data_IF_157956355545
#
_entry.id   IF_157956355545
#
_cell.length_a   1.000
_cell.length_b   1.000
_cell.length_c   1.000
_cell.angle_alpha   90.00
_cell.angle_beta   90.00
_cell.angle_gamma   90.00
#
_symmetry.space_group_name_H-M   'P 1'
#
loop_
_entity.id
_entity.type
_entity.pdbx_description
1 polymer ?
#
# COMPACT_ATOMS: atom_id res chain seq x y z
N UNK A 1 25.64 3.68 17.06
CA UNK A 1 24.75 4.49 18.19
C UNK A 1 23.17 3.54 17.61
N UNK A 2 23.10 2.84 18.14
CA UNK A 2 21.34 2.08 18.03
C UNK A 2 20.32 2.95 18.03
N UNK A 3 19.56 2.91 17.18
CA UNK A 3 18.52 4.05 17.01
C UNK A 3 17.02 3.32 18.15
N UNK A 4 16.97 2.23 17.83
CA UNK A 4 15.78 1.90 18.58
C UNK A 4 16.16 0.12 18.86
N UNK A 5 15.51 -0.25 19.78
CA UNK A 5 15.98 -1.51 20.23
C UNK A 5 14.62 -2.27 20.54
N UNK A 6 13.98 -3.71 19.54
CA UNK A 6 12.95 -4.49 19.90
C UNK A 6 13.74 -4.77 21.23
N UNK A 7 12.16 -4.85 22.35
CA UNK A 7 12.44 -5.53 23.67
C UNK A 7 11.86 -6.88 23.99
N UNK A 8 12.07 -7.73 24.32
CA UNK A 8 11.39 -8.78 25.37
C UNK A 8 9.77 -8.53 26.18
N UNK A 9 9.19 -9.44 26.40
CA UNK A 9 8.57 -9.40 27.47
C UNK A 9 8.83 -9.18 28.69
N UNK A 10 9.92 -8.96 29.13
CA UNK A 10 10.89 -8.80 30.29
C UNK A 10 11.34 -7.39 30.35
N UNK A 11 11.38 -6.87 28.79
CA UNK A 11 11.69 -5.37 28.95
C UNK A 11 13.37 -5.69 28.47
N UNK A 12 13.85 -6.67 28.07
CA UNK A 12 15.40 -6.73 27.71
C UNK A 12 15.69 -6.23 26.51
N UNK A 13 16.26 -5.02 25.71
CA UNK A 13 16.45 -4.94 24.43
C UNK A 13 17.40 -6.00 24.07
N UNK A 14 16.75 -6.69 22.68
CA UNK A 14 16.42 -8.08 22.72
C UNK A 14 17.49 -7.88 21.06
N UNK A 15 17.04 -7.16 20.05
CA UNK A 15 16.82 -7.00 18.52
C UNK A 15 16.90 -5.52 18.17
N UNK A 16 17.69 -4.78 17.21
CA UNK A 16 17.79 -3.25 16.23
C UNK A 16 18.51 -3.71 15.54
N UNK A 17 18.35 -2.57 14.15
CA UNK A 17 18.78 -2.86 13.03
C UNK A 17 19.44 -1.40 13.04
N UNK A 18 20.49 -1.46 12.13
CA UNK A 18 21.26 -0.10 12.04
C UNK A 18 21.22 0.24 10.23
N UNK A 19 21.51 1.99 9.96
CA UNK A 19 21.45 1.57 8.69
C UNK A 19 23.12 2.47 8.94
N UNK A 20 24.20 1.70 7.72
CA UNK A 20 25.12 2.26 7.95
C UNK A 20 25.54 3.22 6.71
N UNK A 21 25.11 3.97 6.55
CA UNK A 21 25.21 5.14 5.71
C UNK A 21 26.01 5.44 4.79
N UNK A 22 27.76 4.92 4.89
CA UNK A 22 28.83 4.96 3.80
C UNK A 22 28.49 3.67 2.76
N UNK A 23 28.62 2.66 3.58
CA UNK A 23 28.38 1.34 2.59
C UNK A 23 26.94 1.31 2.10
N UNK A 24 25.72 2.13 2.85
CA UNK A 24 24.34 1.55 2.83
C UNK A 24 24.18 0.15 3.07
N UNK A 25 24.03 -0.35 4.07
CA UNK A 25 24.05 -1.80 4.43
C UNK A 25 23.44 -1.30 5.95
N UNK A 26 21.78 -2.29 5.61
CA UNK A 26 21.69 -2.69 7.03
C UNK A 26 22.26 -3.97 7.55
N UNK A 27 22.47 -3.37 9.03
CA UNK A 27 23.12 -4.37 9.96
C UNK A 27 22.07 -4.99 10.61
N UNK A 28 22.51 -6.14 11.42
CA UNK A 28 20.85 -6.40 12.22
C UNK A 28 21.62 -6.98 13.66
N UNK A 29 21.42 -6.57 14.60
CA UNK A 29 22.01 -7.13 15.72
C UNK A 29 21.46 -7.71 16.69
N UNK A 30 21.57 -8.34 17.37
CA UNK A 30 20.86 -9.11 18.98
C UNK A 30 21.98 -9.32 19.82
N UNK A 31 21.41 -9.38 21.17
CA UNK A 31 21.55 -9.46 22.75
C UNK A 31 21.22 -10.41 23.19
N UNK A 32 21.27 -10.96 23.69
CA UNK A 32 20.99 -12.21 24.83
C UNK A 32 20.60 -11.40 26.09
N UNK A 33 19.76 -12.25 26.80
CA UNK A 33 19.54 -11.48 28.07
C UNK A 33 20.55 -11.67 29.42
N UNK A 34 20.90 -10.37 29.46
CA UNK A 34 22.42 -10.38 30.41
C UNK A 34 23.69 -10.38 29.80
N UNK A 35 23.66 -10.01 28.39
CA UNK A 35 24.73 -9.51 27.79
C UNK A 35 24.91 -8.03 27.87
N UNK A 36 26.01 -7.31 28.08
CA UNK A 36 26.36 -6.12 27.77
C UNK A 36 26.64 -5.54 26.60
N UNK A 37 26.79 -6.49 25.52
CA UNK A 37 27.36 -6.29 23.78
C UNK A 37 26.43 -6.83 23.26
N UNK A 38 26.10 -5.89 21.81
CA UNK A 38 25.22 -6.27 20.90
C UNK A 38 26.48 -7.07 19.60
N UNK A 39 25.50 -8.40 19.35
CA UNK A 39 26.16 -9.03 18.44
C UNK A 39 25.48 -9.04 16.73
N UNK A 40 26.64 -8.44 16.14
CA UNK A 40 25.87 -8.57 14.66
C UNK A 40 25.51 -10.24 14.04
N UNK A 41 24.47 -10.17 13.68
CA UNK A 41 24.05 -11.45 12.92
C UNK A 41 23.74 -11.36 11.03
N UNK A 42 23.52 -12.10 10.34
CA UNK A 42 23.08 -12.08 8.94
C UNK A 42 24.20 -11.23 8.50
N UNK A 43 24.69 -11.93 7.16
CA UNK A 43 25.14 -11.10 6.38
C UNK A 43 24.27 -10.42 5.48
N UNK A 44 23.79 -9.05 5.40
CA UNK A 44 23.34 -8.08 4.34
C UNK A 44 23.79 -7.72 4.00
N UNK A 45 24.65 -7.94 3.74
CA UNK A 45 25.85 -8.01 2.47
C UNK A 45 25.77 -8.61 0.95
N UNK A 46 24.70 -8.28 0.51
CA UNK A 46 24.65 -9.32 -0.60
C UNK A 46 24.93 -8.14 -1.90
N UNK A 47 25.84 -8.52 -2.67
CA UNK A 47 26.26 -8.09 -3.75
C UNK A 47 25.65 -7.57 -5.10
N UNK A 48 23.87 -7.63 -4.52
CA UNK A 48 22.69 -7.72 -5.86
C UNK A 48 21.95 -6.72 -4.88
N UNK A 49 22.35 -5.16 -5.33
CA UNK A 49 21.69 -4.26 -4.72
C UNK A 49 20.15 -4.36 -4.43
N UNK A 50 19.66 -5.20 -5.43
CA UNK A 50 18.16 -5.43 -6.22
C UNK A 50 17.57 -6.43 -4.59
N UNK A 51 17.97 -7.14 -3.78
CA UNK A 51 17.90 -8.01 -3.07
C UNK A 51 17.14 -6.89 -1.90
N UNK A 52 18.14 -5.95 -1.22
CA UNK A 52 18.09 -4.94 -0.50
C UNK A 52 16.94 -4.60 -0.08
N UNK A 53 16.54 -3.98 -1.52
CA UNK A 53 15.60 -2.49 -1.52
C UNK A 53 14.21 -2.83 -1.46
N UNK A 54 13.99 -4.51 -1.74
CA UNK A 54 12.68 -5.50 -1.34
C UNK A 54 12.61 -6.07 -0.38
N UNK A 55 13.86 -5.92 0.37
CA UNK A 55 13.90 -6.72 2.01
C UNK A 55 13.52 -5.23 2.80
N UNK A 56 14.10 -4.25 2.44
CA UNK A 56 13.96 -2.91 3.56
C UNK A 56 12.54 -3.03 3.51
N UNK A 57 11.96 -2.35 1.77
CA UNK A 57 10.57 -2.05 1.92
C UNK A 57 9.18 -3.07 2.10
N UNK A 58 9.53 -4.39 2.07
CA UNK A 58 8.68 -5.33 2.39
C UNK A 58 9.09 -5.84 3.58
N UNK A 59 9.41 -5.27 4.13
CA UNK A 59 9.83 -6.11 5.61
C UNK A 59 10.51 -7.61 5.53
N UNK A 60 11.07 -7.95 4.61
CA UNK A 60 12.16 -8.88 4.47
C UNK A 60 13.10 -8.84 5.15
N UNK A 61 13.83 -9.80 5.92
CA UNK A 61 14.71 -10.05 6.99
C UNK A 61 14.29 -8.95 8.24
N UNK A 62 13.10 -9.03 8.29
CA UNK A 62 11.79 -8.18 9.69
C UNK A 62 11.94 -9.29 10.78
N UNK A 63 12.38 -8.08 11.70
CA UNK A 63 11.94 -8.88 13.07
C UNK A 63 10.51 -9.26 13.25
N UNK A 64 10.31 -10.29 13.75
CA UNK A 64 9.10 -10.26 13.64
C UNK A 64 8.33 -10.97 15.41
N UNK A 65 9.20 -10.70 15.94
CA UNK A 65 8.60 -11.20 17.62
C UNK A 65 9.49 -11.72 18.35
N UNK A 66 9.51 -12.36 19.39
CA UNK A 66 10.17 -13.61 20.51
C UNK A 66 9.60 -14.60 20.72
N UNK A 67 9.85 -15.81 20.89
CA UNK A 67 9.51 -16.95 21.61
C UNK A 67 8.60 -16.57 22.89
N UNK A 68 8.00 -16.69 23.57
CA UNK A 68 7.51 -17.10 24.57
C UNK A 68 7.93 -18.09 25.79
N UNK A 69 8.48 -18.52 25.10
CA UNK A 69 8.77 -20.48 25.97
C UNK A 69 10.75 -20.39 26.19
N UNK A 70 11.49 -19.75 25.00
CA UNK A 70 12.73 -19.68 24.97
C UNK A 70 13.30 -18.53 24.67
N UNK A 71 13.90 -17.77 25.54
CA UNK A 71 14.80 -16.62 25.12
C UNK A 71 15.52 -16.43 23.93
N UNK A 72 16.21 -17.64 23.57
CA UNK A 72 16.86 -18.09 22.54
C UNK A 72 16.58 -17.64 20.90
N UNK A 73 15.16 -18.19 21.22
CA UNK A 73 14.46 -18.12 20.09
C UNK A 73 13.80 -16.61 19.62
N UNK A 74 13.43 -16.45 18.50
CA UNK A 74 12.52 -15.22 17.70
C UNK A 74 12.22 -15.82 16.70
N UNK A 75 11.06 -14.94 15.66
CA UNK A 75 10.60 -15.24 14.37
C UNK A 75 11.32 -14.10 13.76
N UNK A 76 11.30 -14.53 12.80
CA UNK A 76 11.90 -13.21 11.19
C UNK A 76 11.11 -13.61 10.25
N UNK A 77 10.67 -12.96 9.28
CA UNK A 77 10.31 -12.56 7.75
C UNK A 77 11.21 -12.71 6.58
N UNK A 78 11.74 -14.01 6.15
CA UNK A 78 12.40 -14.18 4.97
C UNK A 78 12.31 -15.25 3.97
N UNK A 79 12.77 -14.76 2.80
CA UNK A 79 12.60 -14.84 1.49
C UNK A 79 13.44 -16.29 0.89
N UNK A 80 14.38 -16.44 2.02
CA UNK A 80 15.28 -17.71 1.38
C UNK A 80 14.46 -18.87 0.81
N UNK A 81 15.25 -19.30 -0.01
CA UNK A 81 15.06 -20.43 -0.75
C UNK A 81 13.73 -20.33 -1.21
N UNK A 82 12.95 -19.44 -2.10
CA UNK A 82 11.93 -18.97 -2.73
C UNK A 82 11.68 -17.32 -2.89
N UNK A 83 10.70 -17.42 -3.83
CA UNK A 83 10.46 -16.05 -3.98
C UNK A 83 9.54 -15.45 -3.54
N UNK A 84 8.54 -16.03 -2.47
CA UNK A 84 7.75 -15.51 -1.05
C UNK A 84 8.78 -15.75 -0.13
N UNK A 85 8.10 -14.43 0.55
CA UNK A 85 8.86 -14.03 2.46
C UNK A 85 8.05 -15.40 3.05
N UNK A 86 8.69 -15.99 3.92
CA UNK A 86 8.06 -17.03 4.91
C UNK A 86 8.48 -16.53 6.38
N UNK A 87 7.76 -16.94 7.04
CA UNK A 87 8.01 -16.67 8.70
C UNK A 87 8.97 -18.11 8.64
N UNK A 88 9.82 -17.87 9.76
CA UNK A 88 11.17 -18.62 10.36
C UNK A 88 11.45 -18.54 11.75
N UNK A 89 11.51 -19.54 12.61
CA UNK A 89 12.21 -19.55 13.79
C UNK A 89 13.82 -19.32 13.83
N UNK A 90 14.13 -18.64 14.48
CA UNK A 90 15.72 -18.35 14.46
C UNK A 90 16.19 -18.23 15.53
N UNK A 91 17.06 -18.57 15.99
CA UNK A 91 17.80 -18.78 17.09
C UNK A 91 18.91 -17.89 17.17
N UNK A 92 18.97 -16.79 18.22
CA UNK A 92 19.63 -15.89 18.35
C UNK A 92 21.30 -15.77 18.99
N UNK A 93 21.05 -17.34 19.83
CA UNK A 93 22.29 -17.46 20.54
C UNK A 93 23.46 -18.41 19.26
N UNK A 94 22.86 -18.81 17.91
CA UNK A 94 23.92 -19.67 17.47
C UNK A 94 23.61 -18.49 16.23
N UNK A 95 22.71 -17.25 15.67
CA UNK A 95 22.70 -16.67 14.66
C UNK A 95 21.79 -17.34 13.24
N UNK A 96 21.37 -18.19 13.39
CA UNK A 96 20.96 -19.48 12.98
C UNK A 96 19.36 -19.18 12.16
N UNK A 97 19.09 -19.30 11.24
CA UNK A 97 17.80 -19.76 11.08
C UNK A 97 17.42 -21.70 11.37
N UNK A 98 16.38 -21.79 11.87
CA UNK A 98 16.26 -22.99 12.66
C UNK A 98 14.99 -23.61 11.49
N UNK A 99 14.44 -23.24 10.99
CA UNK A 99 13.33 -24.07 10.33
C UNK A 99 11.79 -22.53 10.05
N UNK A 100 11.35 -23.40 8.57
CA UNK A 100 10.40 -22.48 8.25
C UNK A 100 9.00 -23.16 8.86
N UNK A 101 8.27 -21.71 9.33
CA UNK A 101 7.37 -22.12 10.10
C UNK A 101 5.78 -21.77 8.95
N UNK A 102 6.14 -21.61 7.94
CA UNK A 102 4.64 -20.78 7.06
C UNK A 102 5.31 -19.83 6.37
N UNK A 103 5.06 -20.50 4.60
CA UNK A 103 5.09 -19.26 3.46
C UNK A 103 3.50 -19.62 2.65
N UNK A 104 3.22 -18.53 2.50
CA UNK A 104 2.07 -18.63 1.61
C UNK A 104 2.50 -18.95 0.33
N UNK A 105 1.56 -19.52 -0.38
CA UNK A 105 2.15 -20.07 -2.23
C UNK A 105 2.31 -18.61 -3.29
N UNK A 106 1.24 -17.20 -2.94
CA UNK A 106 0.72 -16.08 -3.80
C UNK A 106 1.27 -14.80 -3.29
N UNK A 107 1.58 -15.12 -2.12
CA UNK A 107 2.10 -13.67 -1.27
C UNK A 107 2.92 -13.97 -0.08
N UNK A 108 4.13 -12.67 0.41
CA UNK A 108 4.37 -12.83 1.45
C UNK A 108 4.03 -12.82 2.40
N UNK A 109 4.45 -13.31 3.80
CA UNK A 109 3.98 -13.19 5.41
C UNK A 109 5.00 -11.51 5.53
N UNK A 110 3.78 -10.81 6.06
CA UNK A 110 4.18 -9.37 6.28
C UNK A 110 3.93 -9.00 7.86
N UNK A 111 3.82 -9.63 8.87
CA UNK A 111 3.88 -9.74 10.23
C UNK A 111 3.11 -10.94 10.66
N UNK A 112 3.16 -10.79 12.02
CA UNK A 112 2.68 -11.93 13.09
C UNK A 112 1.12 -11.43 13.80
N UNK A 113 0.57 -11.90 14.49
CA UNK A 113 -0.36 -11.86 15.33
C UNK A 113 0.07 -12.92 16.48
N UNK A 114 0.53 -11.89 17.78
CA UNK A 114 0.09 -12.20 19.19
C UNK A 114 -1.02 -12.66 20.08
N UNK A 115 -0.81 -13.32 21.20
CA UNK A 115 -1.93 -13.84 21.51
C UNK A 115 -2.42 -13.01 22.41
N UNK A 116 -3.37 -12.47 22.25
CA UNK A 116 -4.58 -11.14 22.56
C UNK A 116 -4.79 -10.73 24.19
N UNK A 117 -4.19 -11.56 24.97
CA UNK A 117 -4.28 -11.71 26.42
C UNK A 117 -2.85 -10.58 26.77
N UNK A 118 -2.46 -9.74 27.11
CA UNK A 118 -1.49 -8.87 27.35
C UNK A 118 -0.87 -9.39 28.40
N UNK A 119 0.38 -9.59 28.18
CA UNK A 119 1.73 -10.11 28.64
C UNK A 119 1.63 -12.11 28.94
N UNK A 120 0.94 -12.43 27.48
CA UNK A 120 1.35 -13.56 26.40
C UNK A 120 1.75 -13.20 25.46
N UNK A 121 2.80 -13.26 24.96
CA UNK A 121 3.54 -13.02 23.48
C UNK A 121 3.58 -14.33 22.85
N UNK A 122 2.91 -14.95 22.51
CA UNK A 122 3.11 -16.48 22.15
C UNK A 122 2.82 -15.93 20.90
N UNK A 123 3.37 -16.40 19.62
CA UNK A 123 2.73 -16.30 18.19
C UNK A 123 1.61 -17.48 18.00
N UNK A 124 0.71 -16.34 17.53
CA UNK A 124 -0.59 -17.26 17.26
C UNK A 124 -1.01 -17.23 15.92
N UNK A 125 -0.44 -16.34 15.32
CA UNK A 125 -0.50 -16.12 13.19
C UNK A 125 0.49 -15.78 13.00
N UNK A 126 1.17 -16.27 11.50
CA UNK A 126 1.43 -15.48 10.41
C UNK A 126 0.50 -14.41 9.46
N UNK A 127 0.81 -13.23 9.30
CA UNK A 127 -0.17 -12.43 8.55
C UNK A 127 0.39 -11.85 7.25
N UNK A 128 -0.35 -12.70 5.79
CA UNK A 128 -0.47 -12.45 4.55
C UNK A 128 -1.38 -11.37 3.90
N UNK A 129 -1.37 -10.53 2.86
CA UNK A 129 -1.96 -10.18 1.81
C UNK A 129 -3.26 -11.30 1.03
N UNK A 130 -4.36 -10.95 0.90
CA UNK A 130 -4.90 -11.67 0.01
C UNK A 130 -6.43 -10.65 -0.44
N UNK A 131 -7.27 -10.94 0.11
CA UNK A 131 -8.25 -10.07 0.11
C UNK A 131 -8.77 -9.45 1.13
N UNK A 132 -8.01 -9.54 2.57
CA UNK A 132 -7.95 -8.94 3.51
C UNK A 132 -6.57 -9.66 4.03
N UNK A 133 -5.80 -8.80 5.21
CA UNK A 133 -4.88 -9.79 5.84
C UNK A 133 -5.66 -10.94 6.40
N UNK A 134 -4.92 -12.10 5.77
CA UNK A 134 -5.34 -13.21 5.70
C UNK A 134 -4.42 -13.64 6.62
N UNK A 135 -4.79 -14.92 7.60
CA UNK A 135 -4.37 -15.27 8.48
C UNK A 135 -3.78 -16.88 8.63
N UNK A 136 -2.71 -17.05 8.93
CA UNK A 136 -2.14 -18.82 9.10
C UNK A 136 -2.12 -18.70 10.47
N UNK A 137 -3.30 -19.96 10.87
CA UNK A 137 -2.81 -19.96 12.79
C UNK A 137 -2.24 -20.82 13.31
N UNK A 138 -1.65 -20.62 14.03
CA UNK A 138 -0.66 -21.76 14.86
C UNK A 138 -1.41 -22.17 16.10
N UNK A 139 -2.25 -21.39 16.73
CA UNK A 139 -3.50 -21.61 17.94
C UNK A 139 -4.33 -21.56 17.34
N UNK A 140 -5.40 -22.64 17.90
CA UNK A 140 -6.38 -22.86 17.28
C UNK A 140 -7.36 -22.42 18.25
N UNK A 141 -7.13 -22.23 19.33
CA UNK A 141 -7.88 -21.50 20.36
C UNK A 141 -8.14 -19.81 20.61
N UNK A 142 -7.24 -19.17 19.58
CA UNK A 142 -6.86 -17.59 19.23
C UNK A 142 -8.00 -18.16 18.31
N UNK A 143 -7.56 -18.68 17.16
CA UNK A 143 -8.36 -19.07 15.93
C UNK A 143 -10.26 -18.71 16.21
N UNK A 144 -10.39 -20.21 17.34
CA UNK A 144 -11.81 -20.06 17.51
C UNK A 144 -12.63 -18.60 17.99
N UNK A 145 -11.79 -17.85 18.69
CA UNK A 145 -12.28 -16.54 19.33
C UNK A 145 -12.25 -15.74 18.29
N UNK A 146 -11.05 -15.80 17.07
CA UNK A 146 -11.43 -14.87 15.95
C UNK A 146 -12.79 -15.51 15.37
N UNK A 147 -13.02 -16.67 14.81
CA UNK A 147 -13.77 -16.75 13.94
C UNK A 147 -15.31 -16.38 15.04
N UNK A 148 -15.34 -17.01 15.61
CA UNK A 148 -16.57 -16.51 16.89
C UNK A 148 -16.63 -15.35 17.21
N UNK A 149 -15.83 -13.86 16.80
CA UNK A 149 -15.82 -12.44 16.97
C UNK A 149 -16.37 -12.14 15.44
N UNK A 150 -15.99 -12.65 14.54
CA UNK A 150 -16.46 -12.94 12.97
C UNK A 150 -17.74 -12.76 12.79
N UNK A 151 -18.18 -14.14 13.54
CA UNK A 151 -19.62 -14.25 12.94
C UNK A 151 -21.34 -13.69 13.78
N UNK A 152 -20.27 -12.94 14.48
CA UNK A 152 -21.33 -12.45 15.11
C UNK A 152 -20.92 -11.00 15.14
N UNK A 153 -20.02 -10.09 14.57
CA UNK A 153 -19.57 -8.99 14.00
C UNK A 153 -20.71 -8.61 12.69
N UNK A 154 -22.05 -8.03 12.08
CA UNK A 154 -22.17 -7.39 10.97
C UNK A 154 -21.32 -7.11 10.02
N UNK A 155 -21.56 -7.59 8.53
CA UNK A 155 -19.96 -7.37 7.65
C UNK A 155 -18.47 -7.06 7.96
N UNK A 156 -18.57 -8.03 8.78
CA UNK A 156 -17.20 -9.09 9.47
C UNK A 156 -16.37 -8.55 8.33
N UNK A 157 -15.31 -7.98 8.46
CA UNK A 157 -13.90 -8.15 7.29
C UNK A 157 -12.70 -8.05 7.75
N UNK A 158 -12.53 -7.10 8.59
CA UNK A 158 -10.84 -6.93 9.25
C UNK A 158 -11.03 -6.99 10.52
N UNK A 159 -11.47 -8.00 11.15
CA UNK A 159 -11.41 -8.34 13.06
C UNK A 159 -10.56 -8.17 13.33
N UNK A 160 -10.44 -6.88 14.61
CA UNK A 160 -8.96 -7.03 15.31
C UNK A 160 -9.42 -6.66 16.98
N UNK A 161 -8.53 -7.62 18.03
CA UNK A 161 -8.82 -7.56 19.13
C UNK A 161 -7.57 -6.44 19.80
N UNK A 162 -8.21 -4.83 19.83
CA UNK A 162 -8.19 -3.83 19.91
C UNK A 162 -7.39 -3.99 21.78
N UNK A 163 -8.05 -4.45 22.51
CA UNK A 163 -7.43 -4.71 23.82
C UNK A 163 -8.56 -5.92 24.29
N UNK A 164 -7.54 -6.39 25.58
CA UNK A 164 -8.20 -7.32 26.09
C UNK A 164 -7.62 -7.44 27.96
N UNK A 165 -8.96 -7.69 28.84
CA UNK A 165 -8.09 -7.53 29.87
C UNK A 165 -7.47 -8.82 30.19
N UNK A 166 -6.81 -8.62 31.28
CA UNK A 166 -5.51 -9.92 31.84
C UNK A 166 -6.23 -11.53 32.36
N UNK A 167 -7.82 -11.34 32.71
CA UNK A 167 -8.58 -12.37 33.27
C UNK A 167 -9.17 -12.99 31.55
N UNK A 168 -9.30 -12.28 30.28
CA UNK A 168 -9.66 -12.37 29.34
C UNK A 168 -10.87 -12.17 28.90
N UNK A 169 -11.88 -11.87 30.47
CA UNK A 169 -13.69 -11.89 30.43
C UNK A 169 -13.68 -11.00 29.76
N UNK A 170 -13.06 -9.60 29.34
CA UNK A 170 -13.53 -8.51 28.56
C UNK A 170 -12.37 -7.94 27.49
N UNK A 171 -12.85 -7.23 26.44
CA UNK A 171 -12.74 -7.22 24.94
C UNK A 171 -13.06 -5.70 24.41
N UNK A 172 -12.03 -5.15 23.74
CA UNK A 172 -12.58 -4.01 22.82
C UNK A 172 -12.32 -4.69 21.45
N UNK A 173 -13.08 -4.94 20.39
CA UNK A 173 -12.61 -5.28 19.59
C UNK A 173 -13.30 -4.66 18.24
N UNK A 174 -12.32 -4.41 16.80
CA UNK A 174 -12.76 -3.58 15.57
C UNK A 174 -13.31 -4.39 14.61
N UNK A 175 -13.83 -3.96 13.93
CA UNK A 175 -13.61 -4.22 12.29
C UNK A 175 -14.05 -3.27 11.47
N UNK A 176 -13.36 -3.44 10.11
CA UNK A 176 -12.84 -2.32 9.71
C UNK A 176 -13.24 -3.32 7.86
N UNK A 177 -13.87 -2.67 7.20
CA UNK A 177 -13.95 -3.42 5.75
C UNK A 177 -14.83 -2.72 4.59
N UNK A 178 -15.02 -2.63 3.38
CA UNK A 178 -15.75 -2.15 2.38
C UNK A 178 -17.09 -1.10 3.07
N UNK A 179 -18.53 -2.14 3.79
CA UNK A 179 -18.94 -1.77 4.20
C UNK A 179 -19.26 -1.57 5.87
N UNK A 180 -18.42 -1.24 6.37
CA UNK A 180 -18.20 -0.82 7.72
C UNK A 180 -16.62 0.04 7.67
N UNK A 181 -16.86 1.12 8.05
CA UNK A 181 -15.63 2.18 7.77
C UNK A 181 -14.81 2.29 9.14
N UNK A 182 -15.57 1.51 10.14
CA UNK A 182 -14.81 1.05 11.46
C UNK A 182 -15.85 1.06 12.41
N UNK A 183 -15.72 0.10 13.07
CA UNK A 183 -16.97 -0.24 13.99
C UNK A 183 -16.40 -0.97 15.38
N UNK A 184 -16.39 -0.28 16.13
CA UNK A 184 -16.44 -0.71 17.85
C UNK A 184 -17.20 -1.42 18.39
N UNK A 185 -16.56 -2.99 19.05
CA UNK A 185 -17.43 -3.57 20.27
C UNK A 185 -16.83 -3.75 21.17
N UNK A 186 -17.48 -4.07 22.05
CA UNK A 186 -17.21 -4.63 23.53
C UNK A 186 -17.79 -5.81 23.99
N UNK A 187 -16.78 -6.86 24.01
CA UNK A 187 -17.64 -7.61 24.31
C UNK A 187 -17.00 -7.93 26.12
N UNK A 188 -18.19 -8.57 26.86
CA UNK A 188 -18.08 -8.89 28.19
C UNK A 188 -18.80 -9.70 28.65
N UNK A 189 -18.13 -10.92 29.48
CA UNK A 189 -19.04 -12.08 29.77
C UNK A 189 -19.71 -12.95 29.05
N UNK A 190 -19.06 -13.07 27.51
CA UNK A 190 -19.63 -13.98 26.62
C UNK A 190 -20.71 -12.73 25.67
N UNK A 191 -21.27 -11.63 26.24
CA UNK A 191 -21.91 -10.67 25.65
C UNK A 191 -21.29 -9.83 24.45
N UNK A 192 -21.77 -9.06 23.91
CA UNK A 192 -21.05 -8.34 22.52
C UNK A 192 -21.90 -7.10 22.75
N UNK A 193 -21.50 -6.13 22.39
CA UNK A 193 -22.61 -5.01 22.50
C UNK A 193 -21.66 -4.05 21.67
N UNK A 194 -22.35 -2.90 20.33
CA UNK A 194 -21.77 -1.81 19.60
C UNK A 194 -21.18 -0.81 20.54
N UNK A 195 -19.81 0.08 20.54
CA UNK A 195 -19.72 0.88 20.96
C UNK A 195 -19.70 1.89 20.34
N UNK A 196 -19.58 1.69 18.92
CA UNK A 196 -19.82 2.89 18.37
C UNK A 196 -19.36 2.54 16.64
N UNK A 197 -19.07 3.58 15.77
CA UNK A 197 -18.27 3.49 14.56
C UNK A 197 -17.45 4.99 14.61
N UNK A 198 -16.68 5.11 13.61
CA UNK A 198 -16.04 5.75 13.36
C UNK A 198 -16.62 7.35 12.31
N UNK A 199 -17.81 6.65 11.48
CA UNK A 199 -18.77 7.24 10.55
C UNK A 199 -19.73 6.87 10.86
N UNK A 200 -20.84 7.10 11.59
CA UNK A 200 -22.38 6.40 11.52
C UNK A 200 -23.62 6.63 10.44
N UNK A 201 -22.77 7.91 9.62
CA UNK A 201 -23.92 8.59 8.66
C UNK A 201 -23.22 7.53 7.66
N UNK A 202 -21.98 6.26 7.37
CA UNK A 202 -21.86 5.57 6.43
C UNK A 202 -22.53 4.63 6.39
N UNK A 203 -23.75 4.01 6.39
CA UNK A 203 -24.54 2.47 6.79
C UNK A 203 -24.11 1.67 5.33
N UNK A 204 -23.97 0.39 5.90
CA UNK A 204 -23.78 -0.26 5.22
C UNK A 204 -24.54 -0.47 3.28
N UNK A 205 -25.33 0.09 3.78
CA UNK A 205 -26.79 -0.30 2.36
C UNK A 205 -26.05 1.32 1.31
N UNK A 206 -25.26 1.95 2.22
CA UNK A 206 -24.78 3.13 0.86
C UNK A 206 -23.03 2.90 0.83
N UNK A 207 -22.57 1.93 1.36
CA UNK A 207 -21.18 1.29 0.61
C UNK A 207 -21.39 0.32 -0.22
N UNK A 208 -20.31 0.14 -1.19
CA UNK A 208 -20.10 -0.66 -2.11
C UNK A 208 -19.13 -1.85 -1.80
N UNK A 209 -19.63 -3.05 -2.63
CA UNK A 209 -18.91 -4.33 -2.54
C UNK A 209 -17.20 -3.79 -2.88
N UNK A 210 -16.56 -4.82 -2.21
CA UNK A 210 -15.48 -4.88 -3.04
C UNK A 210 -14.37 -6.47 -3.12
N UNK A 211 -14.05 -6.53 -4.82
CA UNK A 211 -13.78 -8.24 -4.92
C UNK A 211 -12.39 -8.10 -5.23
N UNK A 212 -12.06 -8.70 -4.43
CA UNK A 212 -10.39 -8.85 -5.18
C UNK A 212 -10.37 -10.22 -6.10
N UNK A 213 -9.29 -9.59 -6.94
CA UNK A 213 -9.19 -10.59 -8.21
C UNK A 213 -7.89 -10.60 -8.55
N UNK A 214 -7.89 -11.33 -9.56
CA UNK A 214 -6.13 -11.29 -10.51
C UNK A 214 -6.73 -11.69 -11.19
N UNK A 215 -5.76 -10.89 -12.42
CA UNK A 215 -5.74 -10.68 -13.93
C UNK A 215 -4.01 -10.61 -14.52
N UNK A 216 -3.91 -11.49 -15.59
CA UNK A 216 -3.06 -11.37 -16.75
C UNK A 216 -2.22 -10.37 -16.91
N UNK A 217 -1.34 -9.46 -17.12
CA UNK A 217 -0.89 -8.92 -17.80
C UNK A 217 -0.48 -8.92 -18.83
N UNK A 218 -0.14 -8.20 -20.00
CA UNK A 218 0.07 -8.47 -21.25
C UNK A 218 1.20 -9.27 -21.54
N UNK A 219 2.35 -9.38 -20.60
CA UNK A 219 3.87 -9.89 -20.75
C UNK A 219 3.36 -11.42 -19.86
N UNK A 220 1.96 -11.93 -19.07
CA UNK A 220 1.72 -12.86 -18.72
C UNK A 220 1.84 -12.67 -16.98
N UNK A 221 2.59 -11.94 -16.48
CA UNK A 221 2.69 -11.38 -14.81
C UNK A 221 1.12 -11.34 -14.33
N UNK A 222 0.90 -12.13 -13.59
CA UNK A 222 -0.62 -11.84 -13.08
C UNK A 222 -0.50 -10.90 -11.48
N UNK A 223 -1.46 -10.04 -12.27
CA UNK A 223 -1.62 -8.45 -10.84
C UNK A 223 -2.50 -8.99 -10.16
N UNK A 224 -2.59 -8.78 -8.76
CA UNK A 224 -3.87 -9.16 -7.97
C UNK A 224 -4.16 -7.45 -8.13
N UNK A 225 -5.15 -7.56 -7.84
CA UNK A 225 -6.17 -6.27 -7.85
C UNK A 225 -7.37 -6.18 -6.96
N UNK A 226 -7.84 -5.59 -6.69
CA UNK A 226 -9.50 -5.11 -5.70
C UNK A 226 -10.37 -4.01 -6.96
N UNK A 227 -11.70 -4.51 -6.75
CA UNK A 227 -12.52 -4.00 -7.77
C UNK A 227 -14.05 -3.48 -6.81
N UNK A 228 -14.17 -2.48 -6.51
CA UNK A 228 -15.16 -1.80 -6.08
C UNK A 228 -16.17 -1.23 -7.37
N UNK A 229 -17.34 -1.76 -6.97
CA UNK A 229 -18.59 -2.52 -7.74
C UNK A 229 -19.50 -1.33 -7.34
N UNK A 230 -20.09 -0.71 -8.29
CA UNK A 230 -21.50 0.17 -8.00
C UNK A 230 -22.15 -0.09 -8.06
N UNK A 231 -23.52 0.51 -7.67
CA UNK A 231 -25.05 -0.35 -7.96
C UNK A 231 -25.18 -0.19 -9.45
N UNK A 232 -26.23 -1.07 -9.41
CA UNK A 232 -26.96 -1.19 -10.65
C UNK A 232 -26.07 -2.16 -11.69
N UNK A 233 -26.80 -2.01 -12.65
CA UNK A 233 -26.41 -3.07 -14.21
C UNK A 233 -25.23 -2.46 -15.22
N UNK A 234 -24.26 -3.49 -14.91
CA UNK A 234 -23.31 -2.95 -15.70
C UNK A 234 -23.91 -2.77 -17.96
N UNK A 235 -23.00 -2.59 -18.70
CA UNK A 235 -21.34 -1.88 -18.18
C UNK A 235 -20.63 -0.62 -17.83
N UNK A 236 -20.54 -0.31 -16.37
CA UNK A 236 -19.97 0.61 -15.81
C UNK A 236 -18.45 1.34 -16.60
N UNK A 237 -18.94 2.91 -16.52
CA UNK A 237 -18.38 3.42 -16.46
C UNK A 237 -16.65 3.20 -15.49
N UNK A 238 -15.25 3.25 -15.77
CA UNK A 238 -13.85 2.26 -14.99
C UNK A 238 -13.48 3.94 -14.34
N UNK A 239 -12.87 3.75 -13.11
CA UNK A 239 -12.05 4.76 -12.60
C UNK A 239 -10.65 3.38 -12.40
N UNK A 240 -9.74 3.85 -13.14
CA UNK A 240 -8.21 2.95 -12.64
C UNK A 240 -7.81 3.77 -11.74
N UNK A 241 -7.56 3.26 -10.67
CA UNK A 241 -6.95 4.17 -9.37
C UNK A 241 -5.67 3.20 -8.70
N UNK A 242 -4.58 3.85 -9.16
CA UNK A 242 -3.18 3.19 -8.53
C UNK A 242 -2.64 3.87 -7.47
N UNK A 243 -2.69 3.01 -6.33
CA UNK A 243 -2.05 3.24 -5.41
C UNK A 243 -0.92 4.44 -5.12
N UNK A 244 -0.44 4.97 -4.52
CA UNK A 244 0.96 5.71 -4.43
C UNK A 244 1.66 4.83 -3.96
N UNK A 245 3.39 5.35 -3.90
CA UNK A 245 4.11 4.87 -3.24
C UNK A 245 5.74 4.93 -4.13
N UNK A 246 5.74 3.95 -4.74
CA UNK A 246 4.91 2.49 -5.22
C UNK A 246 4.96 1.24 -4.55
N UNK A 247 5.89 1.22 -3.40
CA UNK A 247 6.23 0.39 -2.56
C UNK A 247 5.55 0.20 -1.54
N UNK A 248 4.32 -0.39 -1.63
CA UNK A 248 2.90 -0.14 -0.70
C UNK A 248 2.25 -1.53 -1.46
N UNK A 249 1.66 -1.96 0.18
CA UNK A 249 0.62 -3.41 0.15
C UNK A 249 -0.79 -2.31 0.21
N UNK A 250 -1.82 -2.94 -1.13
CA UNK A 250 -3.00 -2.77 -0.05
C UNK A 250 -3.81 -4.13 0.02
N UNK A 251 -4.91 -3.67 0.65
CA UNK A 251 -5.80 -4.98 0.55
C UNK A 251 -7.28 -4.59 0.79
N UNK A 252 -8.20 -4.93 0.85
CA UNK A 252 -9.69 -4.93 0.95
C UNK A 252 -9.93 -4.44 2.52
N UNK A 253 -10.32 -3.24 2.18
CA UNK A 253 -10.45 -1.92 3.48
C UNK A 253 -11.58 -1.14 3.24
N UNK A 254 -12.19 -0.34 4.02
CA UNK A 254 -12.98 0.77 3.65
C UNK A 254 -11.90 2.05 3.05
N UNK A 255 -12.35 2.09 1.87
CA UNK A 255 -11.31 2.62 0.87
C UNK A 255 -12.39 4.42 0.51
N UNK A 256 -11.89 5.60 0.87
CA UNK A 256 -12.78 6.51 1.21
C UNK A 256 -12.85 7.27 -0.72
N UNK A 257 -11.76 7.18 -1.37
CA UNK A 257 -12.08 7.00 -2.91
C UNK A 257 -12.69 5.98 -3.48
N UNK A 258 -12.34 5.00 -2.89
CA UNK A 258 -13.39 4.03 -3.79
C UNK A 258 -15.15 3.74 -3.68
N UNK A 259 -15.09 4.01 -2.28
CA UNK A 259 -16.60 4.21 -1.61
C UNK A 259 -17.37 5.21 -2.22
N UNK A 260 -16.69 6.60 -2.43
CA UNK A 260 -17.59 8.31 -3.04
C UNK A 260 -17.39 7.84 -4.57
N UNK A 261 -16.38 7.12 -5.38
CA UNK A 261 -16.41 6.85 -6.98
C UNK A 261 -17.38 6.07 -7.00
N UNK A 262 -17.78 5.15 -6.63
CA UNK A 262 -19.07 3.81 -6.58
C UNK A 262 -20.32 4.24 -6.13
N UNK A 263 -20.34 5.38 -5.03
CA UNK A 263 -21.79 5.72 -5.04
C UNK A 263 -21.65 6.59 -6.10
N UNK A 264 -20.94 6.85 -6.49
CA UNK A 264 -20.92 8.11 -7.66
C UNK A 264 -21.33 7.36 -9.06
N UNK A 265 -21.66 5.88 -9.33
CA UNK A 265 -21.94 5.14 -10.50
C UNK A 265 -20.77 4.51 -11.31
N UNK A 266 -19.06 4.79 -10.66
CA UNK A 266 -18.08 4.29 -11.15
C UNK A 266 -17.29 3.30 -10.79
N UNK A 267 -17.07 2.29 -11.97
CA UNK A 267 -16.47 0.50 -11.05
C UNK A 267 -15.49 1.18 -10.41
N UNK A 268 -14.34 1.20 -9.96
CA UNK A 268 -12.88 1.53 -9.67
C UNK A 268 -11.89 -0.10 -9.74
N UNK A 269 -10.73 0.45 -9.86
CA UNK A 269 -10.09 -0.95 -10.31
C UNK A 269 -9.12 -0.08 -9.46
N UNK A 270 -8.03 -1.06 -8.33
CA UNK A 270 -7.64 -0.52 -7.54
C UNK A 270 -6.58 -2.02 -7.92
N UNK A 271 -5.15 -1.76 -8.80
CA UNK A 271 -4.37 -2.79 -8.87
C UNK A 271 -2.96 -3.05 -8.28
N UNK A 272 -2.60 -4.14 -7.62
CA UNK A 272 -1.43 -4.32 -7.16
C UNK A 272 -0.44 -4.05 -8.06
N UNK A 273 -0.02 -3.60 -8.62
CA UNK A 273 0.98 -3.52 -9.95
C UNK A 273 2.24 -3.44 -9.47
N UNK A 274 3.04 -4.00 -10.23
CA UNK A 274 4.47 -4.20 -10.27
C UNK A 274 5.37 -3.33 -9.55
N UNK A 275 5.96 -4.09 -8.46
CA UNK A 275 6.58 -3.29 -7.15
C UNK A 275 6.07 -3.13 -5.82
N UNK A 276 4.80 -3.07 -5.96
CA UNK A 276 4.21 -3.37 -5.02
C UNK A 276 4.68 -4.59 -4.14
N UNK A 277 4.55 -3.64 -2.69
CA UNK A 277 5.30 -5.02 -1.68
C UNK A 277 3.92 -6.17 -1.06
N UNK A 278 4.80 -7.15 -0.54
CA UNK A 278 3.87 -8.31 -0.40
C UNK A 278 3.67 -9.23 -1.32
N UNK A 279 3.91 -9.19 -2.39
CA UNK A 279 3.60 -10.58 -3.54
C UNK A 279 4.74 -10.53 -4.54
N UNK A 280 5.60 -10.93 -3.45
CA UNK A 280 6.85 -11.62 -4.04
C UNK A 280 8.07 -10.51 -4.53
N UNK A 281 9.30 -11.01 -4.21
CA UNK A 281 10.58 -10.47 -4.77
C UNK A 281 10.48 -10.10 -6.07
N UNK A 282 10.31 -11.37 -7.22
CA UNK A 282 9.88 -11.14 -8.71
C UNK A 282 9.05 -9.85 -9.13
N UNK A 283 7.64 -10.01 -8.31
CA UNK A 283 6.70 -8.72 -8.81
C UNK A 283 7.40 -7.33 -8.53
N UNK A 284 8.27 -7.34 -7.23
CA UNK A 284 9.22 -6.19 -7.06
C UNK A 284 9.89 -5.89 -8.07
N UNK A 285 11.09 -7.11 -8.05
CA UNK A 285 12.49 -6.64 -8.67
C UNK A 285 11.63 -6.05 -10.39
N UNK A 286 10.89 -7.18 -10.87
CA UNK A 286 10.34 -6.79 -12.05
C UNK A 286 9.89 -5.24 -12.81
N UNK A 287 9.54 -4.49 -11.45
CA UNK A 287 9.58 -3.06 -11.86
C UNK A 287 10.58 -1.84 -12.32
N UNK A 288 11.97 -2.65 -12.07
CA UNK A 288 13.23 -1.58 -11.98
C UNK A 288 13.27 -1.56 -13.46
N UNK A 289 13.64 -0.27 -13.98
CA UNK A 289 13.69 -0.05 -15.27
C UNK A 289 12.02 0.41 -15.98
N UNK A 290 11.02 -0.03 -15.14
CA UNK A 290 9.85 0.07 -16.03
C UNK A 290 8.85 1.27 -15.73
N UNK A 291 9.01 1.96 -14.92
CA UNK A 291 8.37 3.22 -14.23
C UNK A 291 7.71 3.81 -15.84
N UNK A 292 6.36 3.60 -15.71
CA UNK A 292 6.11 4.43 -16.97
C UNK A 292 5.71 3.25 -18.27
N UNK A 293 6.37 2.55 -18.01
CA UNK A 293 6.80 1.35 -19.05
C UNK A 293 5.41 0.30 -18.75
N UNK A 294 6.07 -1.00 -18.40
CA UNK A 294 5.11 -2.10 -17.41
C UNK A 294 4.90 -2.13 -16.38
N UNK A 295 4.54 -1.19 -15.36
CA UNK A 295 4.03 -0.65 -14.56
C UNK A 295 3.32 0.25 -14.97
N UNK A 296 2.94 0.88 -16.17
CA UNK A 296 1.67 1.40 -16.70
C UNK A 296 1.20 0.10 -17.07
N UNK A 297 1.71 -0.47 -18.05
CA UNK A 297 0.51 -1.76 -18.90
C UNK A 297 -0.08 -2.82 -17.73
N UNK A 298 0.38 -2.54 -16.47
CA UNK A 298 -0.28 -3.20 -15.71
C UNK A 298 -1.45 -2.77 -15.50
N UNK A 299 -1.90 -1.47 -15.24
CA UNK A 299 -2.80 -0.62 -15.10
C UNK A 299 -4.18 -0.74 -15.86
N UNK A 300 -3.11 -0.85 -17.27
CA UNK A 300 -3.88 -0.55 -18.75
C UNK A 300 -4.50 -2.34 -19.23
N UNK A 301 -3.91 -2.64 -18.70
CA UNK A 301 -4.44 -4.61 -19.06
C UNK A 301 -5.39 -4.83 -18.02
N UNK A 302 -5.64 -4.25 -16.48
CA UNK A 302 -6.58 -4.74 -15.64
C UNK A 302 -7.42 -4.26 -16.16
N UNK A 303 -7.67 -2.57 -16.73
CA UNK A 303 -8.85 -1.99 -17.21
C UNK A 303 -9.56 -3.05 -18.41
N UNK A 304 -8.65 -3.12 -19.21
CA UNK A 304 -8.60 -4.02 -20.44
C UNK A 304 -9.59 -5.36 -20.21
N UNK A 305 -8.87 -5.54 -18.84
CA UNK A 305 -9.40 -7.21 -18.56
C UNK A 305 -10.94 -7.20 -17.76
N UNK A 306 -11.18 -6.31 -17.43
CA UNK A 306 -12.45 -5.65 -16.66
C UNK A 306 -13.61 -5.40 -18.35
N UNK A 307 -13.34 -4.93 -19.02
CA UNK A 307 -13.49 -4.77 -20.51
C UNK A 307 -14.66 -6.14 -21.09
N UNK A 308 -13.04 -6.72 -21.48
CA UNK A 308 -13.07 -8.31 -21.52
C UNK A 308 -14.15 -9.17 -20.77
N UNK A 309 -14.36 -8.73 -19.58
CA UNK A 309 -15.67 -9.77 -19.04
C UNK A 309 -16.70 -8.79 -19.07
N UNK A 310 -16.95 -7.89 -20.03
CA UNK A 310 -17.68 -7.33 -20.06
C UNK A 310 -19.03 -6.70 -18.98
N UNK A 311 -18.07 -6.02 -18.16
CA UNK A 311 -18.20 -5.30 -16.81
C UNK A 311 -18.18 -3.47 -17.09
N UNK A 312 -17.09 -3.32 -17.91
CA UNK A 312 -17.18 -1.90 -17.81
C UNK A 312 -17.08 -1.84 -19.63
N UNK A 313 -17.29 -0.56 -19.65
CA UNK A 313 -17.84 0.50 -21.25
C UNK A 313 -16.09 0.41 -21.82
N UNK A 314 -15.47 0.19 -22.66
CA UNK A 314 -14.41 0.53 -23.31
C UNK A 314 -14.10 1.78 -23.78
N UNK A 315 -15.16 3.16 -23.74
CA UNK A 315 -15.06 4.49 -24.29
C UNK A 315 -15.28 5.13 -23.10
N UNK A 316 -15.44 4.09 -21.46
CA UNK A 316 -15.77 5.59 -20.55
C UNK A 316 -14.45 4.74 -19.31
N UNK A 317 -13.54 5.10 -19.57
CA UNK A 317 -12.60 4.58 -18.68
C UNK A 317 -11.79 6.21 -18.55
N UNK A 318 -11.11 6.19 -17.01
CA UNK A 318 -9.99 7.49 -16.60
C UNK A 318 -9.17 7.10 -15.57
N UNK A 319 -8.53 7.40 -15.07
CA UNK A 319 -7.43 7.13 -14.42
C UNK A 319 -7.10 8.51 -13.27
N UNK A 320 -7.65 8.12 -12.09
CA UNK A 320 -7.29 8.76 -11.10
C UNK A 320 -6.35 8.15 -10.05
N UNK A 321 -5.13 8.95 -9.71
CA UNK A 321 -4.15 8.68 -8.32
C UNK A 321 -3.60 9.46 -7.86
N UNK A 322 -2.92 9.15 -6.68
CA UNK A 322 -2.38 10.40 -5.40
C UNK A 322 -0.84 9.70 -5.58
N UNK A 323 0.16 10.65 -5.68
CA UNK A 323 1.43 10.97 -5.38
C UNK A 323 2.13 9.44 -6.54
N UNK A 324 2.38 8.77 -6.20
CA UNK A 324 2.86 7.58 -7.32
C UNK A 324 1.70 7.40 -8.40
N UNK A 325 0.81 6.80 -7.91
CA UNK A 325 -0.57 6.78 -8.64
C UNK A 325 -1.15 8.45 -9.66
N UNK A 326 -0.24 9.68 -8.79
CA UNK A 326 -0.70 10.63 -9.51
C UNK A 326 0.59 10.80 -10.74
N UNK A 327 1.59 10.07 -10.68
CA UNK A 327 2.22 10.61 -11.64
C UNK A 327 2.12 9.43 -12.72
N UNK A 328 1.31 8.19 -12.45
CA UNK A 328 1.02 7.06 -13.57
C UNK A 328 -0.18 8.12 -13.90
N UNK A 329 -1.25 8.69 -13.92
CA UNK A 329 -2.06 9.85 -14.30
C UNK A 329 -1.58 10.74 -15.00
N UNK A 330 -0.52 10.96 -15.09
CA UNK A 330 0.20 11.65 -16.15
C UNK A 330 1.00 11.11 -16.84
N UNK A 331 1.23 10.14 -16.67
CA UNK A 331 1.96 9.37 -17.76
C UNK A 331 0.57 8.68 -18.69
N UNK A 332 -0.15 8.00 -18.24
CA UNK A 332 -1.40 7.83 -19.11
C UNK A 332 -2.09 8.93 -19.82
N UNK A 333 -1.87 10.12 -19.40
CA UNK A 333 -2.33 11.46 -20.36
C UNK A 333 -1.95 11.61 -21.18
N UNK A 334 -0.28 10.85 -21.49
CA UNK A 334 0.42 11.20 -22.75
C UNK A 334 0.74 9.79 -23.49
N UNK A 335 0.03 8.61 -22.78
CA UNK A 335 0.37 7.57 -24.02
C UNK A 335 -0.49 7.57 -25.50
N UNK A 336 0.12 6.49 -25.94
CA UNK A 336 -0.48 6.12 -27.21
C UNK A 336 -0.53 5.04 -28.07
N UNK A 337 -0.76 3.75 -28.60
CA UNK A 337 -2.53 4.31 -28.13
C UNK A 337 -3.06 4.79 -26.78
N UNK A 338 -4.01 5.61 -26.20
CA UNK A 338 -4.58 5.80 -25.39
C UNK A 338 -6.20 5.24 -25.21
N UNK A 339 -6.23 4.42 -23.88
CA UNK A 339 -7.46 4.06 -23.14
C UNK A 339 -8.16 4.80 -22.78
N UNK A 340 -7.50 6.21 -21.93
CA UNK A 340 -8.44 6.79 -21.15
C UNK A 340 -9.02 8.08 -21.61
N UNK A 341 -10.17 8.41 -21.38
CA UNK A 341 -10.93 9.73 -21.63
C UNK A 341 -10.39 10.75 -20.71
N UNK A 342 -9.95 10.59 -19.73
CA UNK A 342 -9.09 11.44 -18.59
C UNK A 342 -8.24 11.35 -18.12
N UNK A 343 -7.64 11.97 -17.10
CA UNK A 343 -6.84 11.49 -16.13
C UNK A 343 -7.19 12.54 -14.78
N UNK A 344 -6.62 12.08 -13.30
CA UNK A 344 -6.78 13.23 -12.21
C UNK A 344 -5.12 12.38 -11.68
N UNK A 345 -4.48 14.04 -11.49
CA UNK A 345 -3.41 13.69 -11.16
C UNK A 345 -2.94 14.38 -9.33
N UNK A 346 -3.15 13.49 -8.39
CA UNK A 346 -3.29 13.97 -7.29
C UNK A 346 -2.12 14.49 -6.73
N UNK A 347 -1.37 15.03 -5.90
CA UNK A 347 0.37 15.11 -5.63
C UNK A 347 1.00 14.96 -6.26
N UNK A 348 1.52 14.41 -7.94
CA UNK A 348 1.83 14.04 -9.00
C UNK A 348 3.24 14.38 -8.97
N UNK A 349 4.35 13.28 -9.42
CA UNK A 349 5.68 13.75 -9.32
C UNK A 349 5.70 13.83 -10.81
N UNK A 350 5.77 14.96 -11.14
CA UNK A 350 5.43 15.42 -12.63
C UNK A 350 7.11 15.37 -13.43
N UNK A 351 7.91 15.43 -12.31
CA UNK A 351 9.46 16.07 -12.47
C UNK A 351 10.13 15.23 -11.95
N UNK A 352 10.00 13.66 -12.10
CA UNK A 352 10.89 12.63 -11.66
C UNK A 352 12.57 13.00 -11.12
N UNK A 353 13.14 13.34 -12.27
CA UNK A 353 14.59 13.50 -12.39
C UNK A 353 15.15 15.07 -11.54
N UNK A 354 14.12 15.97 -11.34
CA UNK A 354 14.04 17.03 -10.95
C UNK A 354 14.12 16.88 -9.10
N UNK A 355 13.31 16.26 -9.11
CA UNK A 355 12.46 15.51 -7.52
C UNK A 355 13.86 14.86 -6.78
N UNK A 356 14.60 13.74 -7.38
CA UNK A 356 15.71 12.97 -7.49
C UNK A 356 17.15 13.91 -7.11
N UNK A 357 17.38 14.84 -8.29
CA UNK A 357 18.26 15.84 -7.99
C UNK A 357 18.33 16.87 -6.79
N UNK A 358 16.79 16.95 -6.39
CA UNK A 358 16.87 17.79 -5.12
C UNK A 358 17.34 17.10 -3.64
N UNK A 359 16.65 15.51 -3.87
CA UNK A 359 16.86 14.85 -2.88
C UNK A 359 18.26 14.17 -2.58
N UNK A 360 19.00 14.62 -3.73
CA UNK A 360 20.37 14.51 -3.95
C UNK A 360 21.43 14.92 -3.25
N UNK A 361 21.02 16.50 -3.06
CA UNK A 361 21.88 17.50 -1.53
C UNK A 361 21.48 17.01 -0.29
N UNK A 362 20.84 16.32 0.24
CA UNK A 362 20.93 16.25 1.04
C UNK A 362 21.91 15.27 1.85
N UNK A 363 22.09 15.00 3.21
CA UNK A 363 23.14 13.79 3.90
C UNK A 363 23.31 12.34 3.00
N UNK A 364 22.04 12.34 2.39
CA UNK A 364 22.21 10.54 1.90
C UNK A 364 21.60 10.97 0.48
N UNK A 365 21.82 12.31 0.16
CA UNK A 365 21.21 12.20 -1.15
C UNK A 365 22.11 11.72 -2.68
N UNK A 366 23.64 11.60 -2.85
CA UNK A 366 23.85 11.22 -3.82
C UNK A 366 23.39 9.62 -3.97
N UNK A 367 23.56 9.61 -2.73
CA UNK A 367 23.29 7.54 -2.24
C UNK A 367 22.14 7.59 -3.54
N UNK A 368 20.86 8.46 -2.91
CA UNK A 368 19.52 7.99 -3.31
C UNK A 368 19.90 8.29 -4.93
N UNK A 369 20.13 8.91 -5.40
CA UNK A 369 20.49 9.86 -6.93
C UNK A 369 21.08 8.65 -8.21
N UNK A 370 22.41 7.87 -7.02
CA UNK A 370 23.15 6.89 -7.92
C UNK A 370 22.19 5.60 -8.13
N UNK A 371 21.49 5.91 -6.74
CA UNK A 371 20.40 4.48 -6.47
C UNK A 371 19.83 4.25 -7.61
N UNK A 372 19.06 5.74 -7.61
CA UNK A 372 17.78 5.73 -8.69
C UNK A 372 18.22 5.63 -10.42
N UNK A 373 19.24 6.45 -10.65
CA UNK A 373 19.75 5.86 -11.99
C UNK A 373 20.08 4.53 -12.39
N UNK A 374 20.91 3.56 -11.42
CA UNK A 374 21.46 2.29 -11.75
C UNK A 374 20.10 1.73 -11.54
N UNK A 375 18.80 2.19 -11.38
CA UNK A 375 17.67 1.06 -11.53
C UNK A 375 16.75 1.47 -12.24
N UNK A 376 16.98 2.46 -13.05
CA UNK A 376 15.81 3.20 -13.92
C UNK A 376 14.93 3.51 -13.13
N UNK A 377 14.99 3.95 -12.13
CA UNK A 377 13.53 4.56 -11.08
C UNK A 377 13.04 5.41 -11.67
N UNK A 378 13.86 6.79 -12.00
CA UNK A 378 13.37 7.53 -13.35
C UNK A 378 12.02 7.55 -14.38
N UNK A 379 12.43 6.58 -15.28
CA UNK A 379 11.36 5.86 -16.25
C UNK A 379 11.04 7.20 -17.11
N UNK A 380 9.87 7.03 -17.03
CA UNK A 380 9.20 8.12 -18.15
C UNK A 380 9.09 9.18 -17.02
N UNK A 381 9.24 10.13 -17.83
CA UNK A 381 9.33 11.38 -16.91
C UNK A 381 8.18 12.70 -17.71
N UNK A 382 7.08 12.77 -17.12
CA UNK A 382 5.81 13.44 -17.84
C UNK A 382 5.95 14.65 -18.39
N UNK A 383 6.81 15.65 -17.41
CA UNK A 383 6.60 17.02 -17.75
C UNK A 383 7.73 16.68 -19.37
N UNK A 384 8.14 15.77 -19.58
CA UNK A 384 8.94 16.07 -20.82
C UNK A 384 7.92 15.18 -21.82
N UNK A 385 6.83 14.81 -21.60
CA UNK A 385 5.88 14.32 -22.73
C UNK A 385 4.58 15.30 -22.52
N UNK A 386 4.65 16.56 -22.17
CA UNK A 386 3.66 16.91 -22.05
C UNK A 386 3.12 17.37 -23.57
N UNK A 387 3.80 17.28 -24.85
CA UNK A 387 3.53 17.91 -26.18
C UNK A 387 2.50 16.38 -26.31
N UNK A 388 2.45 15.42 -25.39
CA UNK A 388 1.96 14.07 -26.35
C UNK A 388 0.32 14.29 -25.86
N UNK A 389 0.09 15.29 -24.23
CA UNK A 389 -0.88 15.05 -23.59
C UNK A 389 -1.98 15.77 -24.75
N UNK A 390 -3.21 14.48 -24.51
CA UNK A 390 -4.12 14.85 -25.91
C UNK A 390 -5.51 14.28 -25.18
N UNK A 391 -5.69 14.49 -24.06
CA UNK A 391 -7.07 14.28 -23.42
C UNK A 391 -6.90 15.17 -22.08
N UNK A 392 -8.36 15.47 -21.63
CA UNK A 392 -8.54 16.05 -20.22
C UNK A 392 -7.86 15.71 -19.35
N UNK A 393 -6.88 16.82 -18.41
CA UNK A 393 -5.84 16.48 -17.35
C UNK A 393 -6.65 17.61 -15.75
N UNK A 394 -7.02 16.62 -14.75
CA UNK A 394 -7.25 17.49 -13.61
C UNK A 394 -5.61 17.27 -12.63
N UNK A 395 -5.35 18.42 -12.39
CA UNK A 395 -4.48 18.37 -11.92
C UNK A 395 -4.49 18.84 -10.18
N UNK A 396 -4.17 18.73 -9.01
CA UNK A 396 -4.44 18.49 -7.54
C UNK A 396 -3.55 18.36 -6.90
N UNK A 397 -3.10 19.33 -5.86
CA UNK A 397 -1.90 19.61 -5.25
C UNK A 397 -1.51 20.42 -4.02
N UNK A 398 -1.71 20.00 -2.95
CA UNK A 398 -1.31 20.79 -1.83
C UNK A 398 -0.14 21.97 -1.72
N UNK A 399 -0.23 22.94 -1.52
CA UNK A 399 0.97 24.22 -2.36
C UNK A 399 2.05 24.07 -0.73
N UNK A 400 1.70 23.67 0.66
CA UNK A 400 2.59 23.45 1.39
C UNK A 400 3.34 21.52 1.38
N UNK A 401 2.84 20.66 0.27
CA UNK A 401 3.25 19.40 0.49
C UNK A 401 4.87 19.82 0.38
N UNK A 402 5.48 18.78 1.72
CA UNK A 402 6.70 18.31 2.04
C UNK A 402 7.18 17.05 1.24
N UNK A 403 6.64 16.12 0.45
CA UNK A 403 7.01 14.88 0.50
C UNK A 403 7.01 14.63 -1.24
N UNK A 404 6.10 15.43 -1.94
CA UNK A 404 6.13 15.87 -3.37
C UNK A 404 6.16 17.25 -3.63
N UNK A 405 7.04 17.67 -3.25
CA UNK A 405 6.91 19.25 -3.59
C UNK A 405 6.63 19.89 -4.73
N UNK A 406 5.84 21.29 -4.18
CA UNK A 406 4.63 21.92 -5.32
C UNK A 406 5.15 22.59 -6.45
N UNK A 407 6.56 22.38 -6.83
CA UNK A 407 7.35 22.70 -7.74
C UNK A 407 6.83 21.90 -8.88
N UNK A 408 6.22 20.66 -8.78
CA UNK A 408 5.76 19.54 -9.87
C UNK A 408 4.74 20.21 -10.58
N UNK A 409 3.68 21.00 -9.45
CA UNK A 409 2.75 21.18 -10.17
C UNK A 409 2.75 22.62 -10.98
N UNK A 410 3.83 23.31 -10.24
CA UNK A 410 3.94 24.76 -10.77
C UNK A 410 4.93 24.50 -12.20
N UNK A 411 5.39 23.56 -12.32
CA UNK A 411 6.87 23.28 -13.69
C UNK A 411 6.08 22.45 -14.78
N UNK A 412 4.77 21.67 -14.54
CA UNK A 412 4.06 20.75 -15.30
C UNK A 412 3.16 21.81 -15.79
N UNK A 413 2.76 22.39 -14.88
CA UNK A 413 1.67 23.72 -15.68
C UNK A 413 2.20 24.52 -16.53
N UNK A 414 3.27 25.29 -16.40
CA UNK A 414 4.18 26.02 -16.68
C UNK A 414 4.75 25.51 -18.08
N UNK A 415 5.22 23.70 -19.00
CA UNK A 415 5.14 23.22 -19.54
C UNK A 415 4.09 23.02 -20.12
N UNK A 416 3.07 22.48 -19.89
CA UNK A 416 1.23 22.60 -20.58
C UNK A 416 1.16 23.61 -21.07
N UNK A 417 1.18 25.08 -20.61
CA UNK A 417 0.90 26.31 -20.78
C UNK A 417 1.82 26.59 -22.32
N UNK A 418 3.44 26.43 -22.22
CA UNK A 418 4.63 26.62 -23.25
C UNK A 418 3.85 25.36 -24.36
N UNK A 419 3.19 24.62 -23.85
CA UNK A 419 3.02 23.67 -25.18
C UNK A 419 1.82 23.80 -25.90
N UNK A 420 1.50 24.78 -25.22
CA UNK A 420 -0.08 25.55 -25.86
C UNK A 420 -1.23 24.31 -25.53
N UNK A 421 -0.89 23.63 -24.95
CA UNK A 421 -2.16 22.70 -24.31
C UNK A 421 -3.39 23.54 -23.40
N UNK A 422 -4.37 23.60 -23.56
CA UNK A 422 -5.41 23.85 -23.11
C UNK A 422 -6.44 23.09 -22.29
N UNK A 423 -6.39 21.85 -22.10
CA UNK A 423 -6.74 20.89 -21.55
C UNK A 423 -6.64 20.37 -20.40
N UNK A 424 -6.13 21.37 -19.69
CA UNK A 424 -5.90 20.92 -17.94
C UNK A 424 -6.37 21.65 -17.19
N UNK A 425 -6.82 21.40 -16.27
CA UNK A 425 -7.42 22.10 -15.27
C UNK A 425 -6.49 21.88 -13.79
N UNK A 426 -6.70 22.82 -13.15
CA UNK A 426 -5.81 22.82 -12.52
C UNK A 426 -6.75 23.32 -10.56
N UNK A 427 -6.21 22.51 -9.69
CA UNK A 427 -6.69 22.54 -8.38
C UNK A 427 -5.48 22.64 -7.08
N UNK A 428 -4.94 23.88 -6.38
CA UNK A 428 -4.66 24.25 -5.54
C UNK A 428 -5.91 23.87 -4.20
N UNK A 429 -4.89 23.30 -3.23
CA UNK A 429 -5.07 22.63 -2.10
C UNK A 429 -4.83 23.85 -1.36
N UNK A 430 -5.04 25.05 -1.07
CA UNK A 430 -4.16 25.80 -0.07
C UNK A 430 -4.03 25.34 1.34
N UNK A 431 -2.77 25.32 1.94
CA UNK A 431 -2.29 25.14 3.33
C UNK A 431 -2.25 23.46 3.39
N UNK A 432 -2.75 22.97 2.23
CA UNK A 432 -2.29 21.34 2.48
C UNK A 432 -1.21 20.71 2.33
N UNK A 433 -1.02 19.97 2.81
CA UNK A 433 0.07 18.75 2.55
C UNK A 433 0.10 17.51 2.02
N UNK A 434 1.19 16.45 2.00
CA UNK A 434 0.58 15.38 0.51
C UNK A 434 -0.29 14.53 1.01
N UNK A 435 -0.70 14.17 2.12
CA UNK A 435 -1.23 13.02 2.54
C UNK A 435 -2.82 13.52 2.73
N UNK A 436 -3.32 12.59 1.93
CA UNK A 436 -5.17 13.01 1.79
C UNK A 436 -5.75 12.97 3.14
N UNK A 437 -5.29 11.98 4.05
CA UNK A 437 -5.95 11.78 5.55
C UNK A 437 -5.24 12.45 6.43
N UNK A 438 -4.52 13.50 6.08
CA UNK A 438 -4.20 15.08 6.98
C UNK A 438 -5.01 16.21 6.74
N UNK A 439 -5.55 15.88 5.01
CA UNK A 439 -6.49 17.02 4.88
C UNK A 439 -7.88 17.40 5.53
N UNK A 440 -7.78 18.77 5.78
CA UNK A 440 -9.13 18.88 6.20
C UNK A 440 -10.35 18.99 5.92
N UNK A 441 -11.52 19.12 6.31
CA UNK A 441 -12.36 18.75 5.82
C UNK A 441 -12.75 19.69 4.45
N UNK A 442 -12.56 21.01 4.61
CA UNK A 442 -12.85 21.92 3.30
C UNK A 442 -11.73 21.53 2.51
N UNK A 443 -10.79 20.74 2.38
CA UNK A 443 -9.87 20.66 1.20
C UNK A 443 -10.96 19.19 0.50
N UNK A 444 -11.10 18.16 1.27
CA UNK A 444 -11.59 17.19 0.82
C UNK A 444 -12.91 17.54 0.45
N UNK A 445 -13.40 18.71 0.96
CA UNK A 445 -15.23 19.10 0.08
C UNK A 445 -14.50 19.54 -1.43
N UNK A 446 -13.83 20.26 -1.51
CA UNK A 446 -12.89 21.25 -2.57
C UNK A 446 -12.62 19.98 -3.63
N UNK A 447 -11.59 19.02 -3.32
CA UNK A 447 -11.34 18.15 -4.29
C UNK A 447 -12.26 17.16 -4.83
N UNK A 448 -13.06 16.91 -4.15
CA UNK A 448 -14.43 15.67 -4.06
C UNK A 448 -15.23 16.30 -5.09
N UNK A 449 -15.38 17.63 -4.95
CA UNK A 449 -16.40 18.91 -5.61
C UNK A 449 -15.88 18.41 -7.04
N UNK A 450 -14.81 19.11 -6.54
CA UNK A 450 -13.57 18.83 -8.25
C UNK A 450 -13.38 18.25 -9.31
N UNK A 451 -13.39 17.08 -8.56
CA UNK A 451 -13.24 15.62 -9.20
C UNK A 451 -14.86 14.91 -10.28
N UNK A 452 -15.42 15.21 -9.20
CA UNK A 452 -16.87 14.82 -9.78
C UNK A 452 -17.64 15.35 -10.93
N UNK A 453 -17.22 16.75 -10.17
CA UNK A 453 -17.50 17.86 -11.36
C UNK A 453 -16.76 17.61 -12.57
N UNK A 454 -15.18 17.56 -12.66
CA UNK A 454 -14.27 17.28 -13.75
C UNK A 454 -14.82 15.74 -14.46
N UNK A 455 -14.97 14.61 -13.82
CA UNK A 455 -15.50 13.50 -14.57
C UNK A 455 -16.89 13.62 -14.87
N UNK A 456 -17.90 13.89 -15.04
CA UNK A 456 -19.23 14.21 -15.24
C UNK A 456 -19.31 15.67 -16.56
N UNK A 457 -18.30 16.31 -16.78
CA UNK A 457 -18.41 16.94 -17.70
C UNK A 457 -17.32 17.69 -18.24
N UNK A 458 -16.35 17.45 -18.14
CA UNK A 458 -15.11 17.54 -18.87
C UNK A 458 -13.90 16.51 -19.21
N UNK A 459 -14.62 15.27 -19.02
CA UNK A 459 -14.14 13.98 -19.08
C UNK A 459 -14.78 13.47 -20.21
N UNK A 460 -14.32 13.78 -21.67
CA UNK A 460 -14.28 13.85 -23.02
C UNK A 460 -15.73 14.11 -23.30
N UNK A 461 -16.53 13.73 -24.42
CA UNK A 461 -17.59 14.28 -24.87
C UNK A 461 -18.55 13.59 -23.66
N UNK A 462 -19.53 14.70 -23.43
CA UNK A 462 -20.92 13.90 -22.58
C UNK A 462 -20.08 13.30 -21.15
N UNK A 463 -19.04 13.60 -20.52
CA UNK A 463 -18.37 13.03 -19.48
C UNK A 463 -18.26 11.71 -19.35
N UNK A 464 -17.47 10.98 -18.23
CA UNK A 464 -17.31 9.48 -17.91
C UNK A 464 -18.60 8.86 -17.22
#
# INVERSE_FOLDING_TARGET
>A
KFPVASFDNQGNPRYTRTLDYDSREYKNYYRNPGDSSWTQFGDVTNENDHDQLYRIVGGILGFAGFSADDPNIGYMIDNRGGDKAGLWEFNFSTGEFVRELFRPEDADVVGTLTHSIPGNDSLVAAVYPGAKYERHWFDEEEKALYEMLESQIPNAHQVSISSRSRDGSTMVVTNRGPKDPGSFWLVRDGKMTKLGSRNPLLTPDVLADVEYIRYPARDGKIIPAYVTKPKGDGPHPLIVLPHGGPHVTEVISYDEWGQLLANAGYMVLQPQYRMSTGWGQEHFDSAYGQHGLAMQDDKDDGAMYLVEQGLVDPDRIAMFGWSYGGYAALVAASREPNIYQCTIAGAAVADAEKVYKKRSRGRIGKAVDDWAQRRGMIGINPINEVSKVNIPVLMVHGDVDRRVLYFNYKDYKKAMDAAGKTNAQYLTLEGADHFYNTLMYNHQEQFFTKMLDFLANDCGPGGL
#
